data_IF_294059387900
#
_entry.id   IF_294059387900
#
_cell.length_a   1.000
_cell.length_b   1.000
_cell.length_c   1.000
_cell.angle_alpha   90.00
_cell.angle_beta   90.00
_cell.angle_gamma   90.00
#
_symmetry.space_group_name_H-M   'P 1'
#
loop_
_entity.id
_entity.type
_entity.pdbx_description
1 polymer ?
#
# COMPACT_ATOMS: atom_id res chain seq x y z
N UNK A 1 -7.51 -4.41 17.97
CA UNK A 1 -7.09 -4.41 16.09
C UNK A 1 -8.74 -4.79 15.20
N UNK A 2 -8.14 -3.87 14.60
CA UNK A 2 -9.51 -4.33 12.88
C UNK A 2 -9.70 -5.20 12.38
N UNK A 3 -8.96 -5.95 12.91
CA UNK A 3 -9.33 -7.26 12.08
C UNK A 3 -9.87 -8.42 12.87
N UNK A 4 -11.37 -8.49 12.75
CA UNK A 4 -12.27 -9.70 13.60
C UNK A 4 -11.13 -10.89 13.70
N UNK A 5 -10.63 -11.80 12.50
CA UNK A 5 -9.85 -12.40 12.44
C UNK A 5 -9.33 -12.82 13.49
N UNK A 6 -8.20 -11.67 13.94
CA UNK A 6 -7.31 -11.58 14.69
C UNK A 6 -7.92 -11.95 16.17
N UNK A 7 -8.83 -11.46 16.59
CA UNK A 7 -9.35 -11.89 18.09
C UNK A 7 -9.31 -13.34 18.48
N UNK A 8 -9.60 -14.34 17.12
CA UNK A 8 -9.62 -15.60 17.57
C UNK A 8 -8.71 -16.24 17.24
N UNK A 9 -7.68 -15.64 17.08
CA UNK A 9 -6.20 -16.07 16.65
C UNK A 9 -5.58 -17.09 17.78
N UNK A 10 -5.92 -16.88 18.82
CA UNK A 10 -4.98 -17.92 19.94
C UNK A 10 -6.28 -19.38 20.49
N UNK A 11 -7.16 -19.59 19.74
CA UNK A 11 -8.56 -20.21 19.69
C UNK A 11 -8.77 -21.25 18.63
N UNK A 12 -7.67 -20.67 17.49
CA UNK A 12 -8.65 -21.71 16.07
C UNK A 12 -7.52 -22.82 16.12
N UNK A 13 -8.75 -23.60 15.73
CA UNK A 13 -7.92 -25.17 16.14
C UNK A 13 -7.20 -25.66 14.67
N UNK A 14 -6.75 -24.67 14.15
CA UNK A 14 -5.92 -25.08 12.56
C UNK A 14 -4.76 -24.17 12.75
N UNK A 15 -3.69 -24.28 12.85
CA UNK A 15 -2.90 -23.19 12.78
C UNK A 15 -1.62 -23.29 11.44
N UNK A 16 -1.03 -22.52 10.69
CA UNK A 16 0.00 -22.67 9.81
C UNK A 16 1.38 -23.07 10.42
N UNK A 17 2.54 -22.78 9.93
CA UNK A 17 3.45 -23.22 10.74
C UNK A 17 3.96 -21.78 11.46
N UNK A 18 3.74 -20.56 10.74
CA UNK A 18 3.70 -19.19 10.85
C UNK A 18 3.02 -18.49 11.71
N UNK A 19 1.63 -19.68 12.55
CA UNK A 19 0.99 -19.01 13.46
C UNK A 19 1.03 -19.53 14.57
N UNK A 20 1.35 -20.79 14.19
CA UNK A 20 2.15 -21.77 15.83
C UNK A 20 2.97 -21.01 16.33
N UNK A 21 4.65 -20.24 15.51
CA UNK A 21 5.33 -19.53 15.65
C UNK A 21 5.28 -18.02 16.18
N UNK A 22 3.95 -17.74 15.86
CA UNK A 22 3.38 -16.24 16.35
C UNK A 22 2.69 -16.84 17.66
N UNK A 23 2.15 -17.48 18.00
CA UNK A 23 1.58 -17.88 19.22
C UNK A 23 2.49 -18.45 20.33
N UNK A 24 3.10 -18.99 19.99
CA UNK A 24 4.58 -19.62 21.16
C UNK A 24 4.93 -17.75 21.47
N UNK A 25 5.63 -17.07 20.62
CA UNK A 25 6.14 -16.26 21.06
C UNK A 25 4.99 -14.95 22.09
N UNK A 26 3.50 -15.45 21.79
CA UNK A 26 2.59 -14.36 22.22
C UNK A 26 2.47 -14.80 23.55
N UNK A 27 2.07 -16.28 23.76
CA UNK A 27 2.08 -16.80 25.10
C UNK A 27 2.97 -16.22 26.31
N UNK A 28 4.27 -15.50 25.73
CA UNK A 28 5.14 -15.04 27.06
C UNK A 28 4.56 -13.81 27.37
N UNK A 29 3.48 -13.71 27.09
CA UNK A 29 2.88 -11.94 27.35
C UNK A 29 1.57 -12.40 27.70
N UNK A 30 1.40 -11.14 29.22
CA UNK A 30 -0.03 -11.19 29.29
C UNK A 30 -0.62 -10.04 28.68
N UNK A 31 -1.64 -10.42 27.60
CA UNK A 31 -2.56 -9.88 26.96
C UNK A 31 -4.04 -10.15 26.85
N UNK A 32 -4.83 -9.65 26.05
CA UNK A 32 -5.97 -9.70 25.16
C UNK A 32 -6.12 -9.17 24.28
N UNK A 33 -7.00 -10.30 23.54
CA UNK A 33 -7.02 -9.70 22.10
C UNK A 33 -8.77 -9.28 22.22
N UNK A 34 -8.19 -7.76 21.86
CA UNK A 34 -9.69 -7.16 21.60
C UNK A 34 -9.84 -6.33 20.04
N UNK A 35 -11.18 -6.74 19.81
CA UNK A 35 -11.59 -5.78 18.05
C UNK A 35 -11.53 -4.37 18.79
N UNK A 36 -11.08 -3.63 17.78
CA UNK A 36 -11.32 -1.89 17.67
C UNK A 36 -11.66 -1.95 16.36
N UNK A 37 -12.70 -1.04 16.36
CA UNK A 37 -13.19 -0.80 14.75
C UNK A 37 -11.89 0.63 14.12
N UNK A 38 -12.13 0.33 12.96
CA UNK A 38 -10.86 0.79 12.24
C UNK A 38 -10.62 2.48 12.67
N UNK A 39 -11.95 3.03 12.73
CA UNK A 39 -12.40 4.58 13.38
C UNK A 39 -11.44 4.82 13.98
N UNK A 40 -11.40 3.86 15.39
CA UNK A 40 -11.19 3.90 16.35
C UNK A 40 -9.44 3.93 16.88
N UNK A 41 -8.52 3.77 15.21
CA UNK A 41 -7.36 2.49 15.70
C UNK A 41 -6.43 3.77 14.80
N UNK A 42 -6.71 5.12 14.65
CA UNK A 42 -6.16 5.76 14.17
C UNK A 42 -5.04 6.13 14.08
N UNK A 43 -4.53 5.95 15.25
CA UNK A 43 -2.69 5.99 15.84
C UNK A 43 -1.95 4.81 15.06
N UNK A 44 -2.55 3.85 14.89
CA UNK A 44 -1.81 2.49 14.49
C UNK A 44 -2.16 2.38 12.96
N UNK A 45 -3.09 2.83 12.49
CA UNK A 45 -3.24 2.84 11.34
C UNK A 45 -2.07 4.61 10.65
N UNK A 46 -2.19 5.15 11.43
CA UNK A 46 -1.17 6.38 11.16
C UNK A 46 0.31 5.62 10.96
N UNK A 47 0.72 4.92 11.87
CA UNK A 47 1.89 4.41 12.13
C UNK A 47 2.23 3.41 10.58
N UNK A 48 1.33 2.41 10.62
CA UNK A 48 1.55 1.25 9.70
C UNK A 48 1.64 1.88 8.36
N UNK A 49 1.28 2.98 7.96
CA UNK A 49 1.29 4.07 6.86
C UNK A 49 2.39 4.61 6.48
N UNK A 50 3.32 4.74 7.40
CA UNK A 50 4.77 5.76 7.58
C UNK A 50 5.39 5.61 6.29
N UNK A 51 5.61 4.29 6.28
CA UNK A 51 6.77 3.29 5.24
C UNK A 51 6.15 3.79 3.81
N UNK A 52 4.95 3.27 3.87
CA UNK A 52 3.95 3.73 1.90
C UNK A 52 4.63 5.50 1.93
N UNK A 53 4.12 6.10 2.89
CA UNK A 53 4.18 7.44 3.02
C UNK A 53 6.15 7.82 2.20
N UNK A 54 6.37 7.20 2.99
CA UNK A 54 7.99 7.68 2.54
C UNK A 54 8.11 7.32 1.42
N UNK A 55 7.81 6.03 0.88
CA UNK A 55 7.99 5.74 -0.31
C UNK A 55 7.04 6.64 -1.72
N UNK A 56 5.87 7.20 -1.14
CA UNK A 56 4.84 8.07 -1.74
C UNK A 56 5.67 9.00 -2.08
N UNK A 57 6.57 9.56 -0.83
CA UNK A 57 6.82 11.02 -1.06
C UNK A 57 8.46 11.12 -2.14
N UNK A 58 8.79 10.37 -1.82
CA UNK A 58 10.16 9.55 -2.92
C UNK A 58 9.42 9.81 -4.69
N UNK A 59 8.41 8.90 -4.52
CA UNK A 59 8.09 9.03 -6.04
C UNK A 59 7.36 10.15 -6.24
N UNK A 60 6.66 10.81 -5.62
CA UNK A 60 6.40 11.93 -6.05
C UNK A 60 7.26 12.98 -6.37
N UNK A 61 8.51 13.51 -5.50
CA UNK A 61 9.39 13.92 -5.51
C UNK A 61 10.12 13.73 -7.14
N UNK A 62 10.31 12.62 -7.72
CA UNK A 62 11.11 12.23 -8.80
C UNK A 62 9.69 12.43 -9.94
N UNK A 63 8.73 12.29 -9.91
CA UNK A 63 7.85 12.50 -10.99
C UNK A 63 7.49 13.94 -11.10
N UNK A 64 7.61 15.11 -10.05
CA UNK A 64 7.98 16.65 -9.78
C UNK A 64 9.06 16.82 -10.33
N UNK A 65 10.11 16.15 -10.35
CA UNK A 65 11.39 16.84 -10.95
C UNK A 65 11.58 17.20 -11.97
N UNK A 66 12.33 18.04 -12.53
CA UNK A 66 12.64 18.89 -13.80
C UNK A 66 12.73 17.86 -15.18
N UNK A 67 13.65 17.17 -14.35
CA UNK A 67 14.04 15.98 -15.63
C UNK A 67 13.01 14.55 -15.76
N UNK A 68 12.26 14.60 -15.00
CA UNK A 68 10.58 14.03 -15.34
C UNK A 68 9.92 14.63 -16.01
N UNK A 69 9.84 15.62 -15.55
CA UNK A 69 8.80 16.58 -16.53
C UNK A 69 9.30 17.04 -18.21
N UNK A 70 10.74 16.83 -18.14
CA UNK A 70 11.26 17.51 -19.42
C UNK A 70 11.02 16.11 -20.37
N UNK A 71 11.23 14.74 -19.86
CA UNK A 71 11.16 13.27 -20.36
C UNK A 71 9.47 13.78 -20.82
N UNK A 72 8.77 13.86 -19.85
CA UNK A 72 7.04 13.70 -20.74
C UNK A 72 6.66 14.70 -21.36
N UNK A 73 7.51 16.14 -21.40
CA UNK A 73 7.12 16.85 -22.66
C UNK A 73 7.90 16.47 -23.77
N UNK A 74 8.91 16.12 -23.64
CA UNK A 74 9.80 15.35 -25.14
C UNK A 74 8.77 14.15 -25.43
N UNK A 75 8.21 12.89 -24.53
CA UNK A 75 7.55 12.08 -25.08
C UNK A 75 6.17 12.37 -25.58
N UNK A 76 5.65 13.53 -25.11
CA UNK A 76 3.92 14.05 -25.69
C UNK A 76 4.32 14.97 -27.00
N UNK A 77 5.30 15.30 -26.80
CA UNK A 77 5.86 15.97 -28.68
C UNK A 77 6.12 15.26 -29.51
N UNK A 78 6.51 13.88 -29.03
CA UNK A 78 6.76 12.50 -30.22
C UNK A 78 5.55 12.60 -30.75
N UNK A 79 5.12 11.94 -29.27
CA UNK A 79 3.69 11.06 -29.77
C UNK A 79 2.69 11.99 -30.86
N UNK A 80 2.99 13.20 -30.37
CA UNK A 80 2.29 14.36 -31.19
C UNK A 80 2.59 14.36 -32.69
N UNK A 81 3.87 13.86 -32.98
CA UNK A 81 4.19 14.10 -34.02
C UNK A 81 4.16 12.52 -34.67
N UNK A 82 3.89 11.45 -34.22
CA UNK A 82 3.72 9.94 -34.23
C UNK A 82 2.12 10.13 -35.30
N UNK A 83 2.15 9.92 -36.70
CA UNK A 83 0.90 9.32 -37.56
C UNK A 83 0.33 8.37 -37.07
N UNK A 84 0.91 7.42 -36.68
CA UNK A 84 0.21 5.95 -36.37
C UNK A 84 -0.38 6.33 -34.71
N UNK A 85 -0.06 7.25 -34.17
CA UNK A 85 -0.55 7.48 -32.83
C UNK A 85 -1.77 8.25 -32.86
N UNK A 86 -1.69 9.19 -33.77
CA UNK A 86 -2.59 10.41 -33.86
C UNK A 86 -3.49 9.23 -34.40
N UNK A 87 -4.17 8.26 -35.26
CA UNK A 87 -4.65 7.62 -35.38
C UNK A 87 -5.81 6.63 -34.58
N UNK A 88 -4.58 6.18 -33.55
CA UNK A 88 -5.51 5.56 -32.59
C UNK A 88 -6.24 7.04 -31.57
N UNK A 89 -5.61 8.35 -31.51
CA UNK A 89 -6.15 8.83 -30.29
C UNK A 89 -7.79 9.23 -30.95
N UNK A 90 -8.02 9.61 -32.73
CA UNK A 90 -8.99 9.94 -33.15
C UNK A 90 -9.69 8.72 -33.37
N UNK A 91 -9.16 7.58 -32.89
CA UNK A 91 -10.29 6.03 -32.55
C UNK A 91 -11.43 6.16 -31.76
N UNK A 92 -10.79 6.54 -30.61
CA UNK A 92 -11.33 6.43 -29.40
C UNK A 92 -11.75 7.99 -28.82
N UNK A 93 -11.83 8.87 -29.59
CA UNK A 93 -13.11 9.73 -29.62
C UNK A 93 -14.09 9.92 -30.60
#
# INVERSE_FOLDING_TARGET
MDNTAVSHFMTQPKLTSRQARWQELLLEFHFVLEYRAGSSNHVADALSRVADLASLRSVAALSSSAVAISIRDRARELLSKDSAAQGLVHLVE
#
